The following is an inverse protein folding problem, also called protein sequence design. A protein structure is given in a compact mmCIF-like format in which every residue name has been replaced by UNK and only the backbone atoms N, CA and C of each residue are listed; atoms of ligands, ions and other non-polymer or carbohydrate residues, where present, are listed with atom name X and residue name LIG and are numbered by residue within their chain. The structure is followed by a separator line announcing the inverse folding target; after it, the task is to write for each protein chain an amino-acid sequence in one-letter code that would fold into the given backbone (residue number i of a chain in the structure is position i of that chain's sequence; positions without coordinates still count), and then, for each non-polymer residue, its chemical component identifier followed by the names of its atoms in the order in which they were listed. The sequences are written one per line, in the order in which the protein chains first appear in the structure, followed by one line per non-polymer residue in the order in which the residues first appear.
data_IF_335314665621
#
_entry.id   IF_335314665621
#
_cell.length_a   1.000
_cell.length_b   1.000
_cell.length_c   1.000
_cell.angle_alpha   90.00
_cell.angle_beta   90.00
_cell.angle_gamma   90.00
#
_symmetry.space_group_name_H-M   'P 1'
#
loop_
_entity.id
_entity.type
_entity.pdbx_description
1 polymer ?
#
# COMPACT_ATOMS: atom_id res chain seq x y z
N UNK A 1 -54.14 39.92 30.03
CA UNK A 1 -52.46 39.98 29.34
C UNK A 1 -52.38 41.26 28.77
N UNK A 2 -51.50 41.87 28.72
CA UNK A 2 -51.41 43.13 28.42
C UNK A 2 -50.49 42.70 26.94
N UNK A 3 -50.96 43.58 25.84
CA UNK A 3 -51.28 43.51 24.42
C UNK A 3 -49.35 43.81 23.96
N UNK A 4 -48.73 44.45 24.71
CA UNK A 4 -47.55 44.34 24.82
C UNK A 4 -46.62 44.00 25.16
N UNK A 5 -46.70 42.97 26.14
CA UNK A 5 -45.99 41.35 26.54
C UNK A 5 -46.37 40.95 25.54
N UNK A 6 -47.39 40.08 24.92
CA UNK A 6 -47.91 39.29 24.07
C UNK A 6 -46.73 39.62 22.56
N UNK A 7 -46.39 41.09 22.22
CA UNK A 7 -45.99 41.43 21.07
C UNK A 7 -44.28 40.72 21.60
N UNK A 8 -43.97 41.30 22.63
CA UNK A 8 -42.20 41.10 22.85
C UNK A 8 -42.42 39.04 22.71
N UNK A 9 -43.07 38.93 23.44
CA UNK A 9 -42.95 37.27 23.36
C UNK A 9 -42.96 36.99 21.75
N UNK A 10 -43.57 37.53 21.12
CA UNK A 10 -43.69 37.13 19.52
C UNK A 10 -42.18 37.16 18.76
N UNK A 11 -41.81 38.38 19.07
CA UNK A 11 -40.43 38.98 18.45
C UNK A 11 -39.49 38.50 19.22
N UNK A 12 -39.27 37.40 20.01
CA UNK A 12 -38.53 37.02 20.79
C UNK A 12 -38.37 35.42 20.15
N UNK A 13 -39.64 34.87 20.15
CA UNK A 13 -39.87 33.76 18.78
C UNK A 13 -39.35 33.81 17.70
N UNK A 14 -39.96 34.79 16.81
CA UNK A 14 -38.82 35.23 15.93
C UNK A 14 -37.63 34.90 15.18
N UNK A 15 -36.99 36.13 16.48
CA UNK A 15 -35.41 35.84 16.64
C UNK A 15 -34.94 34.26 16.54
N UNK A 16 -35.58 33.59 17.60
CA UNK A 16 -35.03 32.64 17.40
C UNK A 16 -35.37 31.55 16.62
N UNK A 17 -36.54 31.61 15.65
CA UNK A 17 -37.20 31.15 14.50
C UNK A 17 -36.11 31.54 13.18
N UNK A 18 -35.13 32.34 13.40
CA UNK A 18 -34.19 32.86 12.54
C UNK A 18 -33.20 32.28 12.74
N UNK A 19 -32.55 32.32 13.67
CA UNK A 19 -31.38 31.29 14.43
C UNK A 19 -31.69 30.17 14.03
N UNK A 20 -32.44 29.21 13.83
CA UNK A 20 -33.09 27.95 13.85
C UNK A 20 -32.66 27.78 12.42
N UNK A 21 -33.62 28.72 11.22
CA UNK A 21 -33.13 28.62 10.12
C UNK A 21 -31.60 28.49 9.43
N UNK A 22 -30.85 29.43 9.87
CA UNK A 22 -29.62 29.84 9.99
C UNK A 22 -28.81 28.92 10.21
N UNK A 23 -29.00 28.14 11.40
CA UNK A 23 -27.87 26.79 11.38
C UNK A 23 -28.56 25.57 11.00
N UNK A 24 -29.82 25.48 10.57
CA UNK A 24 -30.63 24.32 9.38
C UNK A 24 -29.52 24.53 8.31
N UNK A 25 -29.51 25.98 7.53
CA UNK A 25 -28.40 25.98 6.68
C UNK A 25 -27.27 25.85 6.65
N UNK A 26 -26.36 26.04 7.66
CA UNK A 26 -25.06 25.72 7.44
C UNK A 26 -25.10 24.71 7.73
N UNK A 27 -25.56 23.65 8.65
CA UNK A 27 -25.85 21.72 8.62
C UNK A 27 -25.96 21.89 7.15
N UNK A 28 -26.50 22.17 6.20
CA UNK A 28 -27.23 21.16 4.77
C UNK A 28 -25.80 21.94 4.06
N UNK A 29 -25.46 23.08 4.39
CA UNK A 29 -24.16 23.23 3.77
C UNK A 29 -23.12 22.22 3.69
N UNK A 30 -22.95 22.19 4.70
CA UNK A 30 -21.64 21.13 5.34
C UNK A 30 -22.31 19.95 5.14
N UNK A 31 -23.90 19.21 5.16
CA UNK A 31 -23.80 18.16 4.33
C UNK A 31 -23.60 17.98 2.86
N UNK A 32 -24.20 18.78 2.48
CA UNK A 32 -24.08 19.04 0.71
C UNK A 32 -22.12 18.65 0.55
N UNK A 33 -21.55 19.56 1.36
CA UNK A 33 -20.15 19.26 0.83
C UNK A 33 -19.53 17.95 1.27
N UNK A 34 -20.15 17.33 2.21
CA UNK A 34 -19.53 15.92 2.12
C UNK A 34 -20.59 14.72 1.70
N UNK A 35 -21.48 15.44 1.10
CA UNK A 35 -22.37 14.66 0.41
C UNK A 35 -22.16 14.28 -1.53
N UNK A 36 -21.50 15.11 -1.95
CA UNK A 36 -21.16 15.56 -3.36
C UNK A 36 -19.71 14.51 -3.87
N UNK A 37 -19.25 13.82 -2.28
CA UNK A 37 -18.27 12.90 -2.61
C UNK A 37 -18.93 11.31 -2.29
N UNK A 38 -20.25 11.03 -2.62
CA UNK A 38 -21.20 9.55 -2.22
C UNK A 38 -20.32 8.68 -3.33
N UNK A 39 -21.07 8.76 -4.05
CA UNK A 39 -20.69 8.08 -5.22
C UNK A 39 -19.36 7.66 -5.10
N UNK A 40 -18.11 8.42 -5.49
CA UNK A 40 -16.79 8.63 -5.31
C UNK A 40 -15.99 8.05 -4.17
N UNK A 41 -17.01 8.03 -3.03
CA UNK A 41 -16.50 7.50 -1.87
C UNK A 41 -16.66 5.81 -1.42
N UNK A 42 -17.79 5.54 -2.33
CA UNK A 42 -18.30 4.09 -2.70
C UNK A 42 -17.24 2.96 -3.15
N UNK A 43 -16.94 3.87 -4.28
CA UNK A 43 -16.15 3.43 -5.42
C UNK A 43 -14.57 3.32 -5.01
N UNK A 44 -14.38 4.24 -4.31
CA UNK A 44 -13.05 3.97 -3.76
C UNK A 44 -12.91 3.54 -2.67
N UNK A 45 -13.80 3.06 -1.99
CA UNK A 45 -13.98 2.17 -0.47
C UNK A 45 -13.80 0.68 -1.45
N UNK A 46 -14.40 0.05 -2.41
CA UNK A 46 -14.66 -1.14 -3.06
C UNK A 46 -13.31 -1.18 -3.96
N UNK A 47 -12.55 0.04 -4.48
CA UNK A 47 -11.05 -0.08 -4.94
C UNK A 47 -10.18 -0.09 -4.29
N UNK A 48 -10.36 0.33 -2.78
CA UNK A 48 -9.10 0.37 -1.34
C UNK A 48 -9.27 -1.82 -0.91
N UNK A 49 -10.69 -2.23 -1.19
CA UNK A 49 -10.93 -3.40 -0.88
C UNK A 49 -9.89 -4.50 -1.68
N UNK A 50 -10.10 -4.31 -2.96
CA UNK A 50 -9.22 -5.09 -4.51
C UNK A 50 -7.76 -4.77 -3.90
N UNK A 51 -7.32 -3.41 -4.02
CA UNK A 51 -6.21 -2.88 -3.93
C UNK A 51 -5.51 -3.94 -2.48
N UNK A 52 -6.31 -3.63 -1.60
CA UNK A 52 -5.81 -4.79 -0.15
C UNK A 52 -5.66 -5.89 -0.48
N UNK A 53 -6.26 -6.95 -0.60
CA UNK A 53 -6.35 -8.10 -1.47
C UNK A 53 -5.59 -8.59 -2.03
N UNK A 54 -5.36 -8.04 -3.42
CA UNK A 54 -4.41 -8.03 -4.15
C UNK A 54 -2.98 -7.60 -3.88
N UNK A 55 -2.67 -6.69 -3.00
CA UNK A 55 -1.17 -6.29 -2.14
C UNK A 55 -0.57 -7.64 -1.51
N UNK A 56 -1.90 -7.95 -0.63
CA UNK A 56 -1.39 -8.95 0.46
C UNK A 56 -1.73 -10.35 -0.23
N UNK A 57 -2.27 -10.77 -1.57
CA UNK A 57 -1.91 -11.56 -2.04
C UNK A 57 -0.35 -11.61 -2.95
N UNK A 58 0.12 -10.94 -3.30
CA UNK A 58 1.20 -10.32 -3.92
C UNK A 58 2.20 -10.38 -3.10
N UNK A 59 1.81 -10.19 -1.61
CA UNK A 59 3.00 -9.59 -0.77
C UNK A 59 3.14 -11.52 -0.10
N UNK A 60 2.43 -11.92 -0.13
CA UNK A 60 2.38 -13.71 0.29
C UNK A 60 3.34 -14.19 -0.80
N UNK A 61 2.37 -14.37 -2.44
CA UNK A 61 3.60 -15.06 -3.22
C UNK A 61 5.13 -14.46 -2.99
N UNK A 62 5.17 -13.15 -2.90
CA UNK A 62 6.93 -12.77 -3.48
C UNK A 62 7.27 -13.43 -2.05
N UNK A 63 6.63 -13.30 -1.11
CA UNK A 63 7.20 -13.84 0.56
C UNK A 63 7.90 -15.05 0.57
N UNK A 64 6.91 -16.14 -0.01
CA UNK A 64 7.38 -17.66 -0.13
C UNK A 64 8.80 -17.93 -1.25
N UNK A 65 8.21 -17.15 -2.29
CA UNK A 65 8.90 -17.01 -3.54
C UNK A 65 10.55 -16.45 -3.06
N UNK A 66 10.53 -15.96 -1.99
CA UNK A 66 12.17 -14.83 -1.33
C UNK A 66 12.44 -16.11 -0.20
N UNK A 67 11.43 -16.65 0.29
CA UNK A 67 12.30 -17.41 1.47
C UNK A 67 12.95 -18.92 1.24
N UNK A 68 12.07 -19.43 0.23
CA UNK A 68 12.78 -20.20 -0.71
C UNK A 68 14.49 -20.25 -1.57
N UNK A 69 14.03 -18.72 -2.34
CA UNK A 69 15.37 -18.48 -3.04
C UNK A 69 16.44 -18.16 -1.55
N UNK A 70 16.65 -17.65 -0.67
CA UNK A 70 16.93 -17.36 0.58
C UNK A 70 17.53 -18.60 0.83
N UNK A 71 17.10 -19.60 1.48
CA UNK A 71 17.00 -20.58 1.94
C UNK A 71 17.67 -21.52 1.26
N UNK A 72 17.16 -22.02 -0.05
CA UNK A 72 17.70 -23.27 -0.85
C UNK A 72 17.41 -22.21 -2.10
N UNK A 73 18.31 -21.43 -2.92
CA UNK A 73 18.47 -21.21 -3.92
C UNK A 73 18.58 -22.24 -4.73
N UNK A 74 19.66 -22.87 -4.92
CA UNK A 74 19.47 -23.85 -5.81
C UNK A 74 18.38 -24.97 -5.90
N UNK A 75 16.99 -25.17 -5.40
CA UNK A 75 15.99 -25.64 -5.41
C UNK A 75 15.14 -24.79 -6.65
N UNK A 76 15.13 -23.37 -6.85
CA UNK A 76 14.62 -22.97 -7.85
C UNK A 76 15.50 -22.39 -9.17
N UNK A 77 16.68 -21.94 -9.25
CA UNK A 77 17.61 -22.03 -10.22
C UNK A 77 18.56 -22.80 -10.43
N UNK A 78 18.97 -23.22 -9.55
CA UNK A 78 20.28 -24.03 -10.15
C UNK A 78 20.09 -25.95 -10.23
N UNK A 79 18.56 -26.13 -9.97
CA UNK A 79 18.37 -27.88 -10.86
C UNK A 79 18.04 -27.37 -12.35
N UNK A 80 17.51 -26.12 -13.05
CA UNK A 80 17.23 -26.28 -14.20
C UNK A 80 19.17 -26.48 -15.05
N UNK A 81 19.36 -27.23 -15.66
CA UNK A 81 20.63 -26.83 -16.66
C UNK A 81 20.84 -25.95 -17.12
N UNK A 82 20.21 -25.32 -17.71
CA UNK A 82 20.22 -23.74 -18.32
C UNK A 82 20.58 -22.40 -17.84
N UNK A 83 20.58 -22.53 -16.61
CA UNK A 83 20.98 -21.19 -15.64
C UNK A 83 21.84 -21.62 -15.25
N UNK A 84 22.46 -22.89 -14.81
CA UNK A 84 23.93 -23.39 -13.86
C UNK A 84 24.94 -22.81 -15.53
N UNK A 85 24.52 -23.21 -16.20
CA UNK A 85 25.09 -23.31 -17.51
C UNK A 85 25.24 -21.68 -18.30
N UNK A 86 24.28 -20.59 -18.07
CA UNK A 86 24.72 -19.64 -18.21
C UNK A 86 25.58 -18.73 -16.94
N UNK A 87 25.34 -18.94 -15.90
CA UNK A 87 26.20 -18.35 -14.58
C UNK A 87 27.28 -18.90 -15.03
N UNK A 88 27.60 -20.12 -15.50
CA UNK A 88 28.90 -20.40 -15.57
C UNK A 88 29.60 -20.32 -17.07
N UNK A 89 29.08 -20.08 -17.76
CA UNK A 89 29.69 -19.41 -19.08
C UNK A 89 30.09 -18.52 -18.56
N UNK A 90 29.16 -17.02 -18.38
CA UNK A 90 29.51 -15.91 -18.03
C UNK A 90 30.49 -15.44 -16.98
N UNK A 91 30.71 -16.50 -16.12
CA UNK A 91 31.89 -16.23 -14.82
C UNK A 91 33.05 -16.66 -15.56
N UNK A 92 32.92 -18.07 -16.28
CA UNK A 92 34.28 -18.52 -17.30
C UNK A 92 34.98 -17.42 -18.31
N UNK A 93 33.69 -16.64 -19.03
CA UNK A 93 34.18 -15.81 -20.46
C UNK A 93 34.64 -14.41 -19.32
N UNK A 94 34.16 -14.07 -18.27
CA UNK A 94 34.83 -12.92 -17.58
C UNK A 94 35.84 -13.36 -16.93
N UNK A 95 36.37 -14.29 -16.39
CA UNK A 95 37.95 -15.24 -15.94
C UNK A 95 38.70 -15.22 -16.42
N UNK A 96 37.96 -15.96 -18.06
CA UNK A 96 38.84 -15.83 -18.99
C UNK A 96 39.56 -14.54 -19.71
N UNK A 97 38.38 -13.68 -19.46
CA UNK A 97 39.49 -11.84 -20.11
C UNK A 97 39.81 -11.22 -19.28
N UNK A 98 40.01 -11.64 -17.85
CA UNK A 98 40.62 -10.76 -16.57
C UNK A 98 41.96 -11.39 -16.43
N UNK A 99 41.86 -12.89 -16.39
CA UNK A 99 43.22 -13.83 -15.71
C UNK A 99 43.97 -14.49 -16.60
N UNK A 100 43.71 -14.83 -17.85
CA UNK A 100 44.10 -16.11 -18.81
C UNK A 100 45.41 -15.49 -19.35
N UNK A 101 45.83 -14.82 -19.27
CA UNK A 101 47.53 -14.30 -19.56
C UNK A 101 48.20 -14.88 -18.81
N UNK A 102 47.68 -14.76 -17.40
CA UNK A 102 48.77 -14.43 -16.01
C UNK A 102 48.37 -15.70 -15.85
N UNK A 103 47.31 -16.14 -15.81
CA UNK A 103 47.25 -18.05 -15.11
C UNK A 103 48.30 -18.64 -16.66
N UNK A 104 47.76 -18.63 -17.75
CA UNK A 104 48.49 -19.68 -18.60
C UNK A 104 49.80 -19.16 -18.81
N UNK A 105 50.69 -18.30 -18.49
CA UNK A 105 51.90 -17.82 -18.41
C UNK A 105 52.91 -18.73 -17.01
N UNK A 106 51.75 -18.76 -15.73
CA UNK A 106 52.12 -19.48 -14.46
C UNK A 106 51.94 -20.69 -14.71
N UNK A 107 51.23 -21.42 -15.48
CA UNK A 107 50.83 -23.10 -15.52
C UNK A 107 52.08 -23.40 -16.38
N UNK A 108 52.42 -22.63 -17.49
CA UNK A 108 53.59 -23.09 -17.92
C UNK A 108 54.90 -22.84 -17.15
N UNK A 109 55.32 -21.94 -16.42
CA UNK A 109 56.16 -21.84 -15.81
C UNK A 109 55.89 -23.16 -14.35
N UNK A 110 54.74 -23.00 -14.26
CA UNK A 110 55.17 -24.73 -13.25
C UNK A 110 55.33 -26.27 -13.93
N UNK A 111 54.83 -26.63 -15.20
CA UNK A 111 55.07 -27.54 -15.85
C UNK A 111 56.47 -27.45 -16.58
N UNK A 112 57.38 -26.70 -16.70
CA UNK A 112 58.78 -26.24 -16.28
C UNK A 112 59.67 -26.44 -15.65
N UNK A 113 59.11 -26.39 -13.71
CA UNK A 113 59.66 -26.81 -12.31
C UNK A 113 58.93 -28.19 -12.45
N UNK A 114 58.07 -28.85 -12.60
CA UNK A 114 57.45 -30.25 -12.11
C UNK A 114 56.91 -31.11 -13.32
N UNK A 115 57.77 -32.23 -14.19
CA UNK A 115 57.37 -33.08 -15.34
C UNK A 115 56.06 -33.86 -15.22
N UNK A 116 55.66 -34.14 -13.87
CA UNK A 116 54.81 -35.00 -13.41
C UNK A 116 53.37 -34.19 -13.46
N UNK A 117 53.27 -32.98 -13.83
CA UNK A 117 51.53 -32.52 -13.47
C UNK A 117 51.66 -32.23 -15.13
N UNK A 118 50.59 -33.05 -14.92
CA UNK A 118 50.03 -32.71 -16.95
C UNK A 118 49.01 -31.73 -16.78
N UNK A 119 49.09 -31.00 -17.89
CA UNK A 119 48.33 -29.51 -18.16
C UNK A 119 47.19 -29.89 -17.97
N UNK A 120 46.64 -31.26 -18.85
CA UNK A 120 45.34 -31.49 -18.92
C UNK A 120 45.02 -31.46 -17.39
N UNK A 121 45.34 -32.31 -16.81
CA UNK A 121 44.69 -31.98 -14.98
C UNK A 121 44.45 -31.14 -14.12
N UNK A 122 45.74 -30.03 -14.25
CA UNK A 122 45.79 -28.47 -13.59
C UNK A 122 44.42 -27.51 -14.61
N UNK A 123 44.46 -27.62 -15.89
CA UNK A 123 43.43 -26.90 -16.19
C UNK A 123 42.34 -27.49 -16.00
N UNK A 124 41.57 -28.89 -15.61
CA UNK A 124 40.69 -29.86 -15.44
C UNK A 124 40.49 -29.19 -14.11
N UNK A 125 41.51 -29.19 -12.90
CA UNK A 125 41.35 -28.36 -11.40
C UNK A 125 40.71 -26.61 -11.57
N UNK A 126 41.09 -26.62 -12.54
CA UNK A 126 41.11 -24.54 -12.72
C UNK A 126 39.19 -24.43 -12.94
N UNK A 127 38.81 -25.28 -14.02
CA UNK A 127 38.14 -25.14 -14.43
C UNK A 127 36.73 -25.50 -13.56
N UNK A 128 36.97 -26.51 -12.63
CA UNK A 128 36.00 -27.01 -11.53
C UNK A 128 36.10 -26.40 -10.70
N UNK A 129 37.35 -25.56 -10.23
CA UNK A 129 37.36 -24.62 -9.05
C UNK A 129 36.49 -22.96 -10.19
N UNK A 130 36.14 -22.70 -11.11
CA UNK A 130 35.77 -21.57 -11.95
C UNK A 130 34.49 -21.79 -11.37
N UNK A 131 34.03 -23.33 -11.88
CA UNK A 131 33.21 -23.77 -11.69
C UNK A 131 32.06 -23.64 -10.50
N UNK A 132 33.07 -23.99 -9.43
CA UNK A 132 32.53 -24.03 -8.01
C UNK A 132 32.30 -22.35 -7.75
N UNK A 133 33.54 -21.79 -7.40
CA UNK A 133 33.53 -20.72 -7.25
C UNK A 133 31.89 -19.64 -8.11
N UNK A 134 31.82 -19.52 -9.14
CA UNK A 134 30.82 -19.02 -9.88
C UNK A 134 29.56 -19.29 -9.22
N UNK A 135 29.19 -21.08 -9.27
CA UNK A 135 28.15 -21.45 -8.33
C UNK A 135 27.99 -20.84 -7.05
N UNK A 136 28.81 -20.84 -6.07
CA UNK A 136 29.11 -20.16 -4.87
C UNK A 136 28.61 -18.75 -5.40
N UNK A 137 29.42 -17.89 -5.44
CA UNK A 137 28.82 -16.78 -5.85
C UNK A 137 27.58 -16.45 -6.66
N UNK A 138 26.82 -17.06 -7.30
CA UNK A 138 25.69 -17.13 -8.21
C UNK A 138 24.70 -17.44 -6.67
N UNK A 139 24.55 -18.07 -5.93
CA UNK A 139 23.69 -18.29 -4.83
C UNK A 139 23.98 -17.21 -3.85
N UNK A 140 25.19 -16.55 -3.58
CA UNK A 140 24.91 -15.35 -2.64
C UNK A 140 24.59 -14.25 -2.95
N UNK A 141 24.51 -14.00 -4.58
CA UNK A 141 24.17 -12.62 -5.37
C UNK A 141 22.09 -13.21 -5.50
N UNK A 142 21.38 -14.41 -5.33
CA UNK A 142 20.62 -14.78 -5.52
C UNK A 142 19.66 -14.68 -4.21
N UNK A 143 20.68 -15.00 -3.03
CA UNK A 143 20.09 -14.65 -1.69
C UNK A 143 20.26 -13.21 -1.12
N UNK A 144 20.98 -12.34 -1.69
CA UNK A 144 20.84 -10.71 -1.72
C UNK A 144 19.61 -9.95 -2.44
N UNK A 145 19.22 -10.64 -3.36
CA UNK A 145 18.72 -10.22 -3.93
C UNK A 145 17.24 -10.70 -3.48
N UNK A 146 16.76 -11.88 -3.21
CA UNK A 146 15.75 -12.31 -2.12
C UNK A 146 15.36 -11.51 -0.80
N UNK A 147 17.14 -11.29 -0.15
CA UNK A 147 16.96 -10.09 0.83
C UNK A 147 16.20 -8.85 0.34
N UNK A 148 16.62 -8.45 -0.17
CA UNK A 148 15.85 -7.10 -1.04
C UNK A 148 14.40 -7.62 -1.36
N UNK A 149 13.97 -8.64 -1.73
CA UNK A 149 12.57 -8.79 -2.14
C UNK A 149 11.75 -8.81 -0.74
N UNK A 150 12.43 -9.59 0.20
CA UNK A 150 11.50 -9.67 1.56
C UNK A 150 11.68 -7.99 2.19
N UNK A 151 12.59 -7.27 1.64
CA UNK A 151 11.76 -5.90 2.42
C UNK A 151 10.96 -5.09 1.72
N UNK A 152 10.92 -5.51 0.40
CA UNK A 152 9.80 -4.88 -0.25
C UNK A 152 8.41 -5.61 -0.11
N UNK A 153 8.74 -6.76 0.48
CA UNK A 153 7.24 -7.59 0.84
C UNK A 153 6.88 -6.61 2.00
N UNK A 154 7.69 -6.60 2.82
CA UNK A 154 7.61 -5.31 3.93
C UNK A 154 6.83 -4.19 3.85
N UNK A 155 7.63 -3.40 2.83
CA UNK A 155 6.97 -2.28 2.08
C UNK A 155 5.22 -2.84 1.93
N UNK A 156 4.87 -3.73 0.84
CA UNK A 156 3.64 -3.72 0.44
C UNK A 156 2.87 -3.57 1.35
N UNK A 157 3.32 -4.78 2.86
CA UNK A 157 2.25 -4.85 3.82
C UNK A 157 1.82 -3.34 4.48
N UNK A 158 2.77 -2.75 5.14
CA UNK A 158 2.34 -1.41 5.30
C UNK A 158 1.58 -0.72 4.68
N UNK A 159 2.36 -0.82 2.94
CA UNK A 159 1.34 -0.07 2.21
C UNK A 159 -0.49 -0.49 1.62
N UNK A 160 -0.50 -1.67 2.32
CA UNK A 160 -1.78 -2.53 2.57
C UNK A 160 -2.48 -2.03 3.81
N UNK A 161 -1.66 -1.85 4.78
CA UNK A 161 -2.31 -0.87 5.91
C UNK A 161 -3.14 0.14 6.00
N UNK A 162 -2.00 1.41 4.83
CA UNK A 162 -2.63 2.32 4.46
C UNK A 162 -4.07 2.27 4.21
N UNK A 163 -4.54 1.46 3.51
CA UNK A 163 -5.92 0.82 3.10
C UNK A 163 -6.66 0.62 3.59
N UNK A 164 -6.67 0.11 4.59
CA UNK A 164 -7.71 -0.40 5.63
C UNK A 164 -7.87 0.67 6.46
N UNK A 165 -6.99 2.26 7.25
CA UNK A 165 -6.75 3.37 7.77
C UNK A 165 -8.07 4.27 7.02
N UNK A 166 -7.96 4.17 5.24
CA UNK A 166 -8.28 4.84 4.35
C UNK A 166 -10.35 4.29 4.34
N UNK A 167 -10.57 3.14 4.19
CA UNK A 167 -11.78 2.88 4.27
C UNK A 167 -12.43 3.39 5.70
N UNK A 168 -11.48 3.25 6.71
CA UNK A 168 -11.86 3.19 8.23
C UNK A 168 -12.63 4.83 8.67
N UNK A 169 -11.98 5.88 7.78
CA UNK A 169 -12.14 7.27 7.71
C UNK A 169 -13.53 7.50 6.72
N UNK A 170 -13.52 6.33 5.58
CA UNK A 170 -14.59 6.74 4.86
C UNK A 170 -15.73 6.38 5.53
N UNK A 171 -16.03 5.34 6.54
CA UNK A 171 -16.96 4.77 7.04
C UNK A 171 -17.28 5.80 8.33
N UNK A 172 -16.14 6.64 8.88
CA UNK A 172 -16.70 7.74 9.95
C UNK A 172 -17.11 8.39 9.07
N UNK A 173 -16.87 9.07 7.96
CA UNK A 173 -17.61 10.36 7.24
C UNK A 173 -19.02 9.95 6.96
N UNK A 174 -19.22 8.41 6.34
CA UNK A 174 -20.57 8.07 5.98
C UNK A 174 -21.21 8.18 7.20
N UNK A 175 -20.98 7.61 8.63
CA UNK A 175 -21.72 8.33 9.94
C UNK A 175 -21.89 9.31 10.33
N UNK A 176 -21.03 10.21 10.29
CA UNK A 176 -20.92 11.16 10.22
C UNK A 176 -21.93 12.11 9.55
N UNK A 177 -22.37 11.87 8.08
CA UNK A 177 -23.14 12.24 6.84
C UNK A 177 -24.85 12.14 7.82
N UNK A 178 -25.08 10.81 8.32
CA UNK A 178 -26.08 10.29 8.65
C UNK A 178 -26.75 11.10 10.03
N UNK A 179 -25.84 11.36 10.76
CA UNK A 179 -26.36 12.20 12.03
C UNK A 179 -26.66 13.72 11.75
N UNK A 180 -25.84 14.28 10.20
CA UNK A 180 -26.07 15.59 10.36
C UNK A 180 -27.66 15.41 9.57
N UNK A 181 -27.64 14.42 8.70
CA UNK A 181 -28.97 14.77 8.07
C UNK A 181 -30.19 14.63 9.31
N UNK A 182 -30.15 13.28 10.32
CA UNK A 182 -30.97 13.34 11.64
C UNK A 182 -31.14 14.58 12.02
N UNK A 183 -29.68 15.41 12.62
CA UNK A 183 -30.43 16.56 12.94
C UNK A 183 -30.89 18.10 12.15
N UNK A 184 -30.88 17.99 10.67
CA UNK A 184 -31.22 18.47 10.14
C UNK A 184 -32.98 18.30 10.01
N UNK A 185 -33.28 17.10 10.06
CA UNK A 185 -34.77 16.69 10.47
C UNK A 185 -35.12 17.50 11.56
N UNK A 186 -34.48 17.31 12.75
CA UNK A 186 -34.97 17.53 14.03
C UNK A 186 -35.33 19.31 13.54
N UNK A 187 -34.03 20.04 12.98
CA UNK A 187 -34.28 21.32 13.59
C UNK A 187 -35.91 21.69 12.16
N UNK A 188 -35.58 20.90 11.27
CA UNK A 188 -36.94 21.29 10.45
C UNK A 188 -38.41 20.72 11.42
N UNK A 189 -38.14 19.89 11.87
CA UNK A 189 -39.53 19.83 13.23
C UNK A 189 -39.27 20.80 13.89
N UNK A 190 -38.43 21.49 14.34
CA UNK A 190 -38.48 22.85 15.53
C UNK A 190 -38.98 24.26 14.71
N UNK A 191 -38.10 24.04 13.85
CA UNK A 191 -38.89 25.50 12.70
C UNK A 191 -40.55 25.16 12.80
N UNK A 192 -41.13 24.40 12.67
CA UNK A 192 -42.58 23.93 11.66
C UNK A 192 -43.43 24.04 13.07
N UNK A 193 -42.72 23.53 14.38
CA UNK A 193 -43.36 23.95 14.97
C UNK A 193 -43.42 25.72 15.98
N UNK A 194 -42.06 25.90 15.74
CA UNK A 194 -42.03 27.58 16.00
C UNK A 194 -42.89 28.57 15.39
N UNK A 195 -43.02 28.16 14.07
CA UNK A 195 -43.76 28.68 12.73
C UNK A 195 -45.14 28.46 13.42
N UNK A 196 -45.72 27.25 13.56
CA UNK A 196 -47.04 26.89 13.99
C UNK A 196 -47.42 27.91 15.06
N UNK A 197 -46.96 27.75 16.36
CA UNK A 197 -47.28 28.89 17.56
C UNK A 197 -47.08 30.49 17.69
N UNK A 198 -45.79 30.51 16.54
CA UNK A 198 -45.93 32.31 16.43
C UNK A 198 -47.16 32.63 15.38
N UNK A 199 -48.05 31.45 14.42
CA UNK A 199 -48.74 31.84 13.80
C UNK A 199 -50.20 32.34 14.75
N UNK A 200 -50.37 30.73 15.44
CA UNK A 200 -50.97 30.73 16.20
C UNK A 200 -51.43 31.71 17.65
N UNK A 201 -50.28 32.29 17.95
CA UNK A 201 -50.08 33.69 19.08
C UNK A 201 -50.59 35.10 18.36
N UNK A 202 -50.19 35.17 16.48
CA UNK A 202 -50.63 36.40 16.12
C UNK A 202 -52.13 36.17 15.84
N UNK A 203 -52.60 35.17 15.44
CA UNK A 203 -54.06 35.06 15.26
C UNK A 203 -54.80 35.17 16.18
N UNK A 204 -54.27 35.22 17.58
CA UNK A 204 -54.82 35.40 19.23
C UNK A 204 -54.73 37.32 19.51
N UNK A 205 -54.28 37.27 18.77
CA UNK A 205 -53.54 38.98 18.92
C UNK A 205 -54.07 40.14 18.38
N UNK A 206 -55.11 39.53 17.36
CA UNK A 206 -56.36 40.22 16.26
C UNK A 206 -57.32 40.07 16.35
#
# INVERSE_FOLDING_TARGET
MDNDGTKNVIGFKEDRLQILKDKKQLLTDLGNEINVSKWKRSFSAFYYNIRYFTLIALAGLLLVVSLIAFVSPTTLFFNSEGYKKIVVSDFRTYYKNENRKTLDESLVLLQNKDKSMTLSKVQQNIDRAIERTAIENGKFNIRLIAAFLIILVIILWVTAGFSKKMKMRNKLALKTNTVIQEIISDYSALIEEEEREIKEMKQNLN
#
